data_IF_936128551924
#
_entry.id   IF_936128551924
#
_cell.length_a   1.000
_cell.length_b   1.000
_cell.length_c   1.000
_cell.angle_alpha   90.00
_cell.angle_beta   90.00
_cell.angle_gamma   90.00
#
_symmetry.space_group_name_H-M   'P 1'
#
loop_
_entity.id
_entity.type
_entity.pdbx_description
1 polymer ?
#
# COMPACT_ATOMS: atom_id res chain seq x y z
N UNK A 1 27.78 -52.76 18.31
CA UNK A 1 27.70 -51.92 19.44
C UNK A 1 26.89 -51.08 19.09
N UNK A 2 25.29 -51.22 19.41
CA UNK A 2 23.86 -50.54 19.41
C UNK A 2 24.18 -48.89 19.71
N UNK A 3 24.08 -48.28 18.72
CA UNK A 3 23.70 -46.82 19.23
C UNK A 3 22.49 -46.41 20.11
N UNK A 4 22.47 -46.50 20.93
CA UNK A 4 21.09 -46.22 22.03
C UNK A 4 20.93 -44.81 21.59
N UNK A 5 19.90 -44.38 20.25
CA UNK A 5 19.12 -43.41 20.06
C UNK A 5 18.73 -42.40 21.31
N UNK A 6 18.91 -41.20 21.61
CA UNK A 6 18.35 -40.76 22.76
C UNK A 6 16.90 -40.30 22.76
N UNK A 7 16.11 -41.07 23.25
CA UNK A 7 14.77 -40.71 23.70
C UNK A 7 13.53 -41.44 22.85
N UNK A 8 12.46 -42.23 23.31
CA UNK A 8 11.62 -42.07 23.18
C UNK A 8 10.12 -42.70 23.85
N UNK A 9 10.70 -41.49 25.39
CA UNK A 9 10.00 -41.72 26.98
C UNK A 9 8.31 -41.51 26.56
N UNK A 10 7.49 -41.14 25.34
CA UNK A 10 6.20 -40.91 25.14
C UNK A 10 5.93 -42.37 24.72
N UNK A 11 6.63 -43.22 24.38
CA UNK A 11 6.24 -44.38 23.21
C UNK A 11 6.35 -45.70 24.41
N UNK A 12 7.93 -45.89 24.76
CA UNK A 12 8.05 -47.13 25.68
C UNK A 12 7.19 -47.53 25.97
N UNK A 13 6.08 -47.47 26.77
CA UNK A 13 4.54 -47.93 27.38
C UNK A 13 3.55 -48.54 26.49
N UNK A 14 3.95 -48.62 25.36
CA UNK A 14 2.75 -49.41 24.50
C UNK A 14 3.76 -50.42 24.04
N UNK A 15 3.14 -51.54 23.89
CA UNK A 15 2.91 -52.55 23.57
C UNK A 15 3.17 -52.74 21.59
N UNK A 16 4.27 -53.25 21.43
CA UNK A 16 4.22 -53.20 20.06
C UNK A 16 5.04 -52.49 19.03
N UNK A 17 5.90 -51.53 19.71
CA UNK A 17 6.34 -50.40 19.17
C UNK A 17 7.64 -50.77 18.10
N UNK A 18 7.84 -50.49 17.12
CA UNK A 18 8.91 -51.04 16.46
C UNK A 18 9.87 -49.97 16.61
N UNK A 19 11.33 -51.28 16.97
CA UNK A 19 12.87 -50.62 17.65
C UNK A 19 13.83 -50.53 15.93
N UNK A 20 13.13 -51.12 15.04
CA UNK A 20 13.80 -50.77 13.40
C UNK A 20 14.31 -49.34 13.19
N UNK A 21 15.05 -49.78 12.03
CA UNK A 21 15.35 -47.87 12.20
C UNK A 21 14.15 -47.58 11.00
N UNK A 22 14.37 -46.07 11.10
CA UNK A 22 13.18 -45.34 10.86
C UNK A 22 13.03 -45.09 9.50
N UNK A 23 14.08 -45.17 8.73
CA UNK A 23 14.79 -45.04 7.39
C UNK A 23 14.93 -45.98 6.24
N UNK A 24 14.47 -46.74 5.83
CA UNK A 24 15.02 -47.75 5.37
C UNK A 24 15.26 -47.13 3.21
N UNK A 25 16.44 -46.84 3.26
CA UNK A 25 16.69 -46.36 2.16
C UNK A 25 17.97 -46.85 0.99
N UNK A 26 17.91 -47.07 0.13
CA UNK A 26 18.98 -47.88 -0.61
C UNK A 26 20.00 -46.72 -0.47
N UNK A 27 21.25 -46.99 -0.38
CA UNK A 27 22.61 -46.37 -0.60
C UNK A 27 22.62 -45.13 -1.38
N UNK A 28 23.01 -44.30 -0.81
CA UNK A 28 22.70 -42.78 -1.73
C UNK A 28 23.65 -43.04 -3.19
N UNK A 29 23.52 -43.15 -3.92
CA UNK A 29 24.29 -43.32 -5.31
C UNK A 29 25.48 -42.21 -5.38
N UNK A 30 26.44 -42.80 -4.95
CA UNK A 30 27.30 -41.55 -5.37
C UNK A 30 27.25 -40.46 -6.25
N UNK A 31 26.77 -39.50 -6.51
CA UNK A 31 26.18 -38.62 -7.42
C UNK A 31 27.69 -37.87 -8.08
N UNK A 32 28.70 -37.49 -7.59
CA UNK A 32 30.45 -37.56 -8.02
C UNK A 32 30.60 -38.89 -9.12
N UNK A 33 29.97 -39.56 -9.47
CA UNK A 33 30.25 -40.96 -10.25
C UNK A 33 29.32 -41.51 -12.10
N UNK A 34 28.37 -40.12 -11.91
CA UNK A 34 27.43 -40.09 -12.94
C UNK A 34 28.02 -39.38 -13.91
N UNK A 35 27.65 -39.62 -15.33
CA UNK A 35 28.49 -39.65 -16.11
C UNK A 35 27.02 -39.48 -17.35
N UNK A 36 25.78 -39.30 -16.26
CA UNK A 36 25.00 -38.33 -17.23
C UNK A 36 24.16 -37.32 -16.08
N UNK A 37 24.30 -36.59 -16.55
CA UNK A 37 23.33 -35.09 -15.53
C UNK A 37 21.85 -35.44 -15.92
N UNK A 38 22.00 -35.99 -14.42
CA UNK A 38 20.53 -35.98 -13.73
C UNK A 38 20.26 -34.08 -13.13
N UNK A 39 20.33 -33.54 -14.18
CA UNK A 39 19.58 -31.95 -13.42
C UNK A 39 18.99 -31.47 -14.79
N UNK A 40 17.54 -31.88 -15.05
CA UNK A 40 16.91 -31.24 -16.22
C UNK A 40 16.54 -29.20 -15.00
N UNK A 41 17.46 -29.16 -14.70
CA UNK A 41 18.09 -27.57 -14.71
C UNK A 41 18.35 -26.90 -16.24
N UNK A 42 17.59 -26.83 -16.36
CA UNK A 42 18.10 -25.87 -17.75
C UNK A 42 18.09 -24.81 -17.47
N UNK A 43 19.15 -24.03 -17.37
CA UNK A 43 19.14 -22.29 -16.96
C UNK A 43 18.97 -22.13 -18.45
N UNK A 44 17.61 -22.20 -18.66
CA UNK A 44 17.00 -22.01 -20.03
C UNK A 44 17.20 -19.89 -19.99
N UNK A 45 18.66 -19.69 -20.15
CA UNK A 45 19.72 -18.39 -21.36
C UNK A 45 20.25 -18.47 -21.20
N UNK A 46 21.26 -18.75 -21.79
CA UNK A 46 22.79 -18.03 -21.98
C UNK A 46 23.12 -18.60 -23.27
N UNK A 47 22.38 -18.52 -24.49
CA UNK A 47 22.57 -19.19 -25.93
C UNK A 47 23.66 -17.70 -26.08
N UNK A 48 24.54 -16.97 -26.08
CA UNK A 48 25.51 -16.46 -26.26
C UNK A 48 26.57 -16.81 -27.29
N UNK A 49 25.93 -17.71 -27.93
CA UNK A 49 26.39 -18.36 -29.53
C UNK A 49 25.84 -18.62 -30.41
N UNK A 50 24.60 -17.47 -30.47
CA UNK A 50 23.74 -17.01 -31.71
C UNK A 50 24.88 -15.81 -32.08
N UNK A 51 25.40 -15.91 -33.16
CA UNK A 51 26.34 -15.06 -34.00
C UNK A 51 25.39 -13.67 -34.45
N UNK A 52 25.47 -12.70 -33.84
CA UNK A 52 24.43 -11.50 -33.85
C UNK A 52 24.30 -11.05 -34.70
N UNK A 53 24.72 -11.76 -36.32
CA UNK A 53 24.72 -11.42 -37.82
C UNK A 53 24.36 -12.34 -38.73
N UNK A 54 24.48 -13.67 -37.31
CA UNK A 54 23.50 -14.82 -38.55
C UNK A 54 21.55 -14.64 -37.88
N UNK A 55 21.45 -13.87 -37.29
CA UNK A 55 19.52 -13.77 -36.66
C UNK A 55 19.11 -12.36 -38.03
N UNK A 56 17.89 -12.98 -38.76
CA UNK A 56 17.21 -11.64 -39.21
C UNK A 56 16.21 -11.13 -38.23
N UNK A 57 16.97 -11.62 -36.86
CA UNK A 57 16.01 -10.62 -35.97
C UNK A 57 17.11 -9.58 -35.07
N UNK A 58 17.11 -8.33 -35.06
CA UNK A 58 18.30 -7.33 -34.24
C UNK A 58 17.84 -6.84 -32.97
N UNK A 59 18.42 -8.35 -32.37
CA UNK A 59 18.62 -7.97 -30.80
C UNK A 59 19.35 -7.10 -29.97
N UNK A 60 18.83 -5.72 -30.07
CA UNK A 60 19.21 -4.72 -29.21
C UNK A 60 18.98 -4.89 -27.73
N UNK A 61 20.32 -4.82 -27.34
CA UNK A 61 19.45 -4.98 -25.60
C UNK A 61 19.79 -2.93 -25.23
N UNK A 62 18.30 -3.69 -24.67
CA UNK A 62 17.78 -2.87 -24.00
C UNK A 62 18.43 -1.76 -22.97
N UNK A 63 19.13 -0.43 -23.11
CA UNK A 63 19.51 0.29 -21.97
C UNK A 63 18.93 1.18 -21.29
N UNK A 64 17.94 0.65 -20.12
CA UNK A 64 16.94 0.96 -19.87
C UNK A 64 17.71 3.04 -19.01
N UNK A 65 18.17 2.61 -18.42
CA UNK A 65 19.27 4.32 -18.31
C UNK A 65 19.15 5.27 -19.40
N UNK A 66 19.99 4.76 -20.49
CA UNK A 66 20.05 5.70 -22.15
C UNK A 66 18.77 5.98 -22.70
N UNK A 67 17.87 4.88 -22.57
CA UNK A 67 15.82 4.85 -23.15
C UNK A 67 15.42 6.47 -21.83
N UNK A 68 15.99 6.37 -20.70
CA UNK A 68 15.25 7.26 -19.60
C UNK A 68 15.81 8.57 -19.63
N UNK A 69 16.94 8.94 -20.51
CA UNK A 69 17.58 9.84 -20.14
C UNK A 69 16.78 10.75 -21.76
N UNK A 70 16.89 9.76 -22.61
CA UNK A 70 16.01 10.20 -23.93
C UNK A 70 14.84 10.98 -23.99
N UNK A 71 14.05 10.18 -23.07
CA UNK A 71 12.48 10.48 -22.77
C UNK A 71 12.42 11.41 -21.48
N UNK A 72 13.35 11.83 -20.93
CA UNK A 72 13.25 12.73 -19.23
C UNK A 72 12.76 14.19 -20.13
N UNK A 73 13.56 14.67 -20.96
CA UNK A 73 13.31 16.14 -21.17
C UNK A 73 11.87 16.28 -22.00
N UNK A 74 10.84 15.07 -22.45
CA UNK A 74 9.67 15.26 -23.55
C UNK A 74 9.08 14.56 -22.41
N UNK A 75 7.88 16.07 -22.33
CA UNK A 75 6.77 15.66 -22.22
C UNK A 75 5.55 15.93 -22.58
N UNK A 76 4.41 15.11 -22.29
CA UNK A 76 3.24 15.14 -23.42
C UNK A 76 1.98 15.93 -22.47
N UNK A 77 1.59 16.73 -22.71
CA UNK A 77 -0.48 16.91 -21.91
C UNK A 77 -1.38 16.13 -22.77
N UNK A 78 -1.81 15.74 -22.16
CA UNK A 78 -3.16 14.80 -22.41
C UNK A 78 -4.71 15.45 -22.00
N UNK A 79 -4.30 16.81 -21.68
CA UNK A 79 -5.69 17.47 -21.23
C UNK A 79 -6.53 17.84 -22.16
N UNK A 80 -7.48 17.10 -22.99
CA UNK A 80 -7.72 17.24 -24.72
C UNK A 80 -7.71 16.21 -25.54
N UNK A 81 -7.27 15.13 -25.39
CA UNK A 81 -7.41 13.58 -26.20
C UNK A 81 -9.22 13.62 -26.31
N UNK A 82 -9.83 14.27 -26.73
CA UNK A 82 -11.48 12.91 -27.64
C UNK A 82 -11.16 12.46 -28.49
N UNK A 83 -11.05 11.56 -27.96
CA UNK A 83 -11.38 10.26 -29.45
C UNK A 83 -12.68 10.50 -30.09
N UNK A 84 -13.53 11.39 -30.03
CA UNK A 84 -14.84 11.63 -30.73
C UNK A 84 -14.88 12.27 -32.37
N UNK A 85 -13.32 12.30 -32.76
CA UNK A 85 -13.09 13.02 -33.84
C UNK A 85 -12.98 12.07 -35.16
N UNK A 86 -13.75 12.80 -36.45
CA UNK A 86 -14.15 11.97 -37.80
C UNK A 86 -12.70 11.48 -38.03
N UNK A 87 -12.29 10.45 -38.82
CA UNK A 87 -11.37 10.11 -39.11
C UNK A 87 -10.33 11.24 -40.88
N UNK A 88 -11.45 12.11 -41.22
CA UNK A 88 -11.17 13.10 -42.12
C UNK A 88 -10.21 14.55 -41.72
N UNK A 89 -9.81 14.14 -40.69
CA UNK A 89 -8.72 15.78 -40.51
C UNK A 89 -7.75 14.76 -39.31
N UNK A 90 -6.82 14.60 -39.42
CA UNK A 90 -5.48 13.96 -39.04
C UNK A 90 -4.88 15.77 -38.19
N UNK A 91 -5.28 15.50 -36.73
CA UNK A 91 -4.72 16.23 -35.63
C UNK A 91 -3.60 15.68 -35.35
N UNK A 92 -2.13 16.32 -35.68
CA UNK A 92 -0.96 15.43 -34.75
C UNK A 92 -0.99 15.95 -33.78
N UNK A 93 -0.32 14.87 -32.39
CA UNK A 93 -0.36 14.79 -31.06
C UNK A 93 0.61 16.09 -30.98
N UNK A 94 0.52 17.18 -30.28
CA UNK A 94 1.64 18.66 -30.06
C UNK A 94 2.56 18.34 -28.74
N UNK A 95 3.49 17.54 -29.50
CA UNK A 95 4.89 17.38 -28.36
C UNK A 95 5.23 18.98 -28.27
N UNK A 96 5.39 19.43 -26.84
CA UNK A 96 6.42 20.52 -26.65
C UNK A 96 7.54 20.32 -26.04
N UNK A 97 8.73 20.57 -26.65
CA UNK A 97 9.93 20.59 -26.32
C UNK A 97 10.48 21.86 -25.32
N UNK A 98 10.48 21.78 -24.16
CA UNK A 98 11.25 23.16 -23.47
C UNK A 98 12.59 23.37 -23.99
N UNK A 99 12.61 23.62 -25.25
CA UNK A 99 14.04 23.98 -25.89
C UNK A 99 14.20 26.07 -24.65
N UNK A 100 15.35 25.72 -23.60
CA UNK A 100 15.45 26.76 -23.16
C UNK A 100 15.74 28.26 -23.83
N UNK A 101 14.79 28.86 -24.68
CA UNK A 101 15.64 30.15 -25.17
C UNK A 101 15.48 31.48 -23.86
N UNK A 102 16.26 31.95 -22.98
CA UNK A 102 16.33 33.06 -22.79
C UNK A 102 15.87 34.17 -22.92
N UNK A 103 14.68 34.55 -22.67
CA UNK A 103 14.36 36.23 -22.72
C UNK A 103 12.91 36.63 -22.33
N UNK A 104 12.81 37.54 -21.26
CA UNK A 104 12.06 37.71 -20.70
C UNK A 104 10.81 38.48 -21.55
N UNK A 105 9.56 38.05 -20.88
CA UNK A 105 8.18 38.34 -21.53
C UNK A 105 7.34 37.37 -20.61
N UNK A 106 7.47 38.76 -19.37
CA UNK A 106 6.06 39.19 -18.36
C UNK A 106 5.01 39.38 -19.30
N UNK A 107 4.03 38.55 -19.12
CA UNK A 107 2.59 38.84 -19.47
C UNK A 107 1.90 38.17 -18.99
N UNK A 108 0.96 38.68 -18.40
CA UNK A 108 -0.93 38.56 -17.69
C UNK A 108 -0.90 37.57 -18.98
N UNK A 109 -1.54 35.79 -18.54
CA UNK A 109 -2.31 35.18 -19.54
C UNK A 109 -3.77 35.19 -18.94
N UNK A 110 -4.75 36.16 -18.82
CA UNK A 110 -6.32 36.01 -18.93
C UNK A 110 -6.42 35.57 -19.98
N UNK A 111 -7.38 34.24 -19.77
CA UNK A 111 -8.33 34.12 -20.90
C UNK A 111 -9.29 32.66 -20.34
N UNK A 112 -9.90 33.34 -19.23
CA UNK A 112 -11.32 32.51 -18.82
C UNK A 112 -12.55 33.39 -19.38
N UNK A 113 -13.05 32.89 -20.37
CA UNK A 113 -14.23 33.76 -20.83
C UNK A 113 -15.10 33.55 -19.92
N UNK A 114 -15.45 34.23 -19.19
CA UNK A 114 -16.83 33.99 -17.60
C UNK A 114 -18.04 33.66 -18.14
N UNK A 115 -18.17 32.84 -18.34
CA UNK A 115 -19.82 32.25 -18.39
C UNK A 115 -20.94 32.85 -17.35
N UNK A 116 -21.28 33.92 -17.99
CA UNK A 116 -22.64 34.68 -16.92
C UNK A 116 -23.55 33.99 -16.15
N UNK A 117 -23.80 34.34 -15.02
CA UNK A 117 -24.07 34.12 -13.90
C UNK A 117 -25.72 33.45 -14.85
N UNK A 118 -26.98 32.62 -14.27
CA UNK A 118 -28.54 32.84 -14.06
C UNK A 118 -29.02 34.07 -13.98
N UNK A 119 -28.67 34.02 -13.14
CA UNK A 119 -29.12 35.77 -12.33
C UNK A 119 -28.48 37.04 -13.17
N UNK A 120 -27.48 36.89 -13.39
CA UNK A 120 -26.99 38.25 -14.26
C UNK A 120 -27.77 37.75 -15.58
N UNK A 121 -28.23 36.99 -16.07
CA UNK A 121 -28.46 36.55 -17.69
C UNK A 121 -29.88 36.94 -17.26
N UNK A 122 -30.70 36.70 -16.26
CA UNK A 122 -32.07 36.97 -16.16
C UNK A 122 -32.65 38.02 -16.02
N UNK A 123 -31.73 39.28 -15.23
CA UNK A 123 -31.10 40.66 -15.14
C UNK A 123 -31.17 41.36 -16.78
N UNK A 124 -30.41 40.68 -16.89
CA UNK A 124 -29.76 41.59 -18.93
C UNK A 124 -30.80 41.44 -19.84
N UNK A 125 -31.62 40.55 -19.38
CA UNK A 125 -32.66 40.29 -20.52
C UNK A 125 -33.75 40.92 -20.19
N UNK A 126 -34.30 41.09 -18.68
CA UNK A 126 -35.48 42.12 -18.32
C UNK A 126 -34.74 43.62 -18.99
N UNK A 127 -34.07 44.09 -19.11
CA UNK A 127 -33.72 45.33 -19.48
C UNK A 127 -33.64 44.99 -20.80
N UNK A 128 -32.97 44.05 -21.60
CA UNK A 128 -33.41 43.76 -23.25
C UNK A 128 -34.85 43.75 -23.80
N UNK A 129 -36.10 43.16 -23.13
CA UNK A 129 -36.96 43.47 -22.75
C UNK A 129 -37.51 44.86 -22.58
N UNK A 130 -37.47 45.34 -22.14
CA UNK A 130 -37.20 46.77 -22.26
C UNK A 130 -37.12 47.74 -22.62
N UNK A 131 -35.77 47.39 -22.94
CA UNK A 131 -35.18 48.25 -24.03
C UNK A 131 -35.99 48.25 -25.88
N UNK A 132 -36.21 46.98 -25.76
CA UNK A 132 -37.38 46.20 -27.03
C UNK A 132 -39.31 47.06 -26.77
N UNK A 133 -39.44 46.91 -25.55
CA UNK A 133 -40.56 47.59 -25.59
C UNK A 133 -40.41 49.41 -25.65
N UNK A 134 -39.84 49.75 -25.33
CA UNK A 134 -39.52 51.40 -25.87
C UNK A 134 -38.90 51.39 -27.18
N UNK A 135 -37.97 50.81 -28.10
CA UNK A 135 -37.96 50.94 -29.18
C UNK A 135 -39.25 50.84 -29.76
N UNK A 136 -39.97 50.17 -29.61
CA UNK A 136 -41.60 49.36 -30.44
C UNK A 136 -42.77 50.94 -30.18
N UNK A 137 -42.33 51.33 -28.77
CA UNK A 137 -43.11 52.55 -28.84
C UNK A 137 -42.65 54.00 -29.77
N UNK A 138 -41.29 54.05 -29.52
CA UNK A 138 -40.88 55.19 -30.36
C UNK A 138 -40.83 54.45 -31.86
N UNK A 139 -40.89 53.89 -32.55
CA UNK A 139 -41.24 53.17 -33.84
C UNK A 139 -42.93 53.68 -34.37
N UNK A 140 -43.77 53.34 -33.18
CA UNK A 140 -44.96 53.50 -33.26
C UNK A 140 -45.34 55.04 -32.99
N UNK A 141 -44.19 56.07 -32.25
CA UNK A 141 -44.80 57.18 -32.12
C UNK A 141 -44.32 58.42 -34.29
N UNK A 142 -43.28 57.31 -34.44
CA UNK A 142 -42.61 58.21 -35.72
C UNK A 142 -43.23 57.66 -36.89
N UNK A 143 -44.46 56.78 -36.68
CA UNK A 143 -45.06 56.58 -38.05
C UNK A 143 -44.62 55.74 -39.37
N UNK A 144 -43.73 54.83 -38.99
CA UNK A 144 -42.81 54.48 -39.94
C UNK A 144 -44.48 53.66 -40.63
N UNK A 145 -45.06 53.56 -41.54
CA UNK A 145 -45.71 53.37 -42.08
C UNK A 145 -45.11 51.78 -43.29
N UNK A 146 -44.37 51.42 -42.89
CA UNK A 146 -43.39 50.22 -43.98
C UNK A 146 -43.33 48.81 -42.77
N UNK A 147 -44.88 48.09 -43.55
CA UNK A 147 -45.09 47.10 -43.05
C UNK A 147 -44.28 46.21 -40.95
N UNK A 148 -45.41 46.02 -40.48
CA UNK A 148 -45.21 44.41 -40.03
C UNK A 148 -46.66 44.42 -39.51
N UNK A 149 -47.31 43.18 -40.07
CA UNK A 149 -48.50 42.46 -39.95
C UNK A 149 -48.18 42.15 -38.17
N UNK A 150 -47.98 43.20 -37.58
CA UNK A 150 -47.57 43.17 -36.07
C UNK A 150 -48.52 43.06 -34.84
N UNK A 151 -49.58 42.55 -35.09
CA UNK A 151 -50.48 42.42 -33.93
C UNK A 151 -49.97 41.42 -32.69
N UNK A 152 -49.28 40.24 -32.74
CA UNK A 152 -48.26 39.20 -32.75
C UNK A 152 -47.26 39.36 -31.48
N UNK A 153 -46.66 41.06 -32.45
CA UNK A 153 -45.08 41.24 -31.25
C UNK A 153 -45.28 41.68 -29.98
N UNK A 154 -46.37 42.54 -29.82
CA UNK A 154 -46.83 42.82 -28.37
C UNK A 154 -47.24 42.02 -27.72
N UNK A 155 -48.22 40.95 -27.89
CA UNK A 155 -48.38 39.79 -27.26
C UNK A 155 -47.33 38.73 -26.76
N UNK A 156 -46.26 38.94 -27.72
CA UNK A 156 -45.36 37.99 -27.07
C UNK A 156 -44.60 38.78 -26.34
N UNK A 157 -44.47 39.91 -25.97
CA UNK A 157 -43.72 40.95 -25.40
C UNK A 157 -44.06 40.48 -24.12
N UNK A 158 -45.80 41.23 -24.04
CA UNK A 158 -46.45 40.66 -22.65
C UNK A 158 -46.41 39.27 -22.32
N UNK A 159 -46.42 38.19 -22.75
CA UNK A 159 -46.13 36.99 -22.45
C UNK A 159 -44.95 36.83 -22.04
N UNK A 160 -43.95 37.14 -22.63
CA UNK A 160 -42.22 37.03 -22.02
C UNK A 160 -42.19 37.58 -20.83
N UNK A 161 -42.39 38.92 -20.16
CA UNK A 161 -42.45 39.47 -19.14
C UNK A 161 -43.47 38.46 -18.12
N UNK A 162 -44.67 38.40 -18.23
CA UNK A 162 -45.48 37.65 -17.82
C UNK A 162 -44.85 36.44 -17.05
N UNK A 163 -43.70 35.51 -17.92
CA UNK A 163 -43.31 34.31 -17.42
C UNK A 163 -42.29 34.55 -16.80
N UNK A 164 -41.35 35.86 -17.17
CA UNK A 164 -40.06 36.04 -16.45
C UNK A 164 -40.92 36.87 -15.02
N UNK A 165 -41.60 37.25 -15.01
CA UNK A 165 -42.41 37.77 -13.62
C UNK A 165 -43.10 36.41 -12.72
N UNK A 166 -43.38 35.76 -13.44
CA UNK A 166 -44.20 33.98 -13.25
C UNK A 166 -42.80 33.68 -12.36
N UNK A 167 -41.90 33.39 -12.91
CA UNK A 167 -40.23 32.81 -12.27
C UNK A 167 -39.86 33.49 -11.36
N UNK A 168 -39.68 35.01 -11.55
CA UNK A 168 -39.71 35.91 -10.27
C UNK A 168 -40.25 36.06 -8.76
N UNK A 169 -41.59 35.80 -9.14
CA UNK A 169 -42.45 35.37 -8.18
C UNK A 169 -42.90 33.92 -7.44
N UNK A 170 -42.14 33.14 -8.37
CA UNK A 170 -42.66 31.87 -7.36
C UNK A 170 -41.26 31.57 -6.74
N UNK A 171 -40.61 32.56 -6.92
CA UNK A 171 -39.31 32.21 -6.32
C UNK A 171 -39.35 33.26 -4.91
N UNK A 172 -40.03 34.22 -4.96
CA UNK A 172 -40.32 35.02 -3.38
C UNK A 172 -41.48 35.03 -2.33
N UNK A 173 -42.50 34.85 -3.33
CA UNK A 173 -44.07 34.69 -2.58
C UNK A 173 -44.11 33.51 -1.55
N UNK A 174 -44.29 33.27 -0.51
CA UNK A 174 -44.06 32.86 1.34
C UNK A 174 -45.53 33.05 1.71
N UNK A 175 -46.52 32.70 2.16
CA UNK A 175 -47.70 32.26 2.49
C UNK A 175 -47.21 30.87 3.77
N UNK A 176 -47.70 31.18 5.03
CA UNK A 176 -48.07 30.18 6.21
C UNK A 176 -47.95 28.81 5.77
N UNK A 177 -49.08 28.69 4.97
CA UNK A 177 -49.62 26.84 4.58
C UNK A 177 -48.30 26.71 3.76
N UNK A 178 -47.77 27.53 2.55
CA UNK A 178 -46.29 26.00 1.91
C UNK A 178 -45.34 25.89 2.14
N UNK A 179 -45.26 27.12 3.58
CA UNK A 179 -44.16 27.10 4.66
C UNK A 179 -44.41 25.72 5.59
N UNK A 180 -45.83 25.72 6.52
CA UNK A 180 -45.86 24.21 7.09
C UNK A 180 -46.17 23.05 6.20
N UNK A 181 -46.45 23.46 5.06
CA UNK A 181 -46.52 21.74 3.86
C UNK A 181 -44.74 21.11 3.33
N UNK A 182 -44.15 22.40 3.42
CA UNK A 182 -42.71 22.33 3.25
C UNK A 182 -41.70 21.64 4.95
N UNK A 183 -42.27 22.44 5.46
CA UNK A 183 -41.63 21.90 6.99
C UNK A 183 -42.31 20.39 7.13
N UNK A 184 -43.61 19.86 6.89
CA UNK A 184 -43.69 18.39 6.95
C UNK A 184 -43.21 17.82 6.14
N UNK A 185 -43.52 18.29 4.54
CA UNK A 185 -42.41 17.47 3.79
C UNK A 185 -40.60 17.36 4.22
N UNK A 186 -40.31 17.80 4.89
CA UNK A 186 -38.66 18.33 4.98
C UNK A 186 -38.85 17.02 6.23
N UNK A 187 -39.81 16.87 7.42
CA UNK A 187 -39.82 16.12 8.61
C UNK A 187 -39.83 14.65 7.67
N UNK A 188 -40.99 14.37 6.73
CA UNK A 188 -41.00 12.84 6.23
C UNK A 188 -39.88 12.76 4.99
N UNK A 189 -39.15 13.34 4.79
CA UNK A 189 -37.99 13.20 4.24
C UNK A 189 -36.55 13.29 4.96
N UNK A 190 -36.85 13.06 5.92
CA UNK A 190 -35.41 13.01 6.74
C UNK A 190 -35.62 11.47 6.54
N UNK A 191 -33.90 11.30 6.11
CA UNK A 191 -33.26 10.33 6.17
C UNK A 191 -32.89 10.40 7.92
N UNK A 192 -32.70 9.05 8.35
CA UNK A 192 -32.15 8.88 9.93
C UNK A 192 -30.41 9.46 9.80
N UNK A 193 -30.06 10.41 10.53
CA UNK A 193 -28.56 10.68 10.86
C UNK A 193 -27.65 10.08 9.73
N UNK A 194 -27.67 10.82 8.17
CA UNK A 194 -26.62 10.73 7.73
C UNK A 194 -25.48 11.04 7.91
N UNK A 195 -23.83 10.50 7.49
CA UNK A 195 -22.49 11.33 8.34
C UNK A 195 -22.92 12.64 7.92
N UNK A 196 -22.62 13.50 8.92
CA UNK A 196 -22.94 15.11 8.45
C UNK A 196 -21.62 15.25 7.47
N UNK A 197 -21.61 16.27 6.42
CA UNK A 197 -20.79 16.38 5.22
C UNK A 197 -19.69 17.54 6.48
N UNK A 198 -20.39 18.17 6.86
CA UNK A 198 -19.56 19.29 8.13
C UNK A 198 -18.16 18.37 8.71
N UNK A 199 -18.90 16.99 9.77
CA UNK A 199 -18.09 16.57 10.57
C UNK A 199 -16.83 15.43 9.39
N UNK A 200 -17.54 15.31 8.60
CA UNK A 200 -16.50 13.95 7.43
C UNK A 200 -15.42 15.43 6.72
N UNK A 201 -15.85 16.66 6.25
CA UNK A 201 -14.51 17.41 6.32
C UNK A 201 -13.71 18.34 7.59
N UNK A 202 -14.41 17.98 8.98
CA UNK A 202 -13.96 18.27 9.69
C UNK A 202 -12.60 17.51 10.62
N UNK A 203 -12.97 15.81 10.66
CA UNK A 203 -12.46 14.73 10.53
C UNK A 203 -10.93 14.77 9.61
N UNK A 204 -11.11 14.88 8.45
CA UNK A 204 -10.63 15.62 7.39
C UNK A 204 -9.40 16.49 7.34
N UNK A 205 -9.75 17.40 7.87
CA UNK A 205 -9.17 18.82 8.17
C UNK A 205 -8.90 19.32 9.71
N UNK A 206 -8.60 17.75 10.62
CA UNK A 206 -8.45 17.82 11.69
C UNK A 206 -6.71 17.89 11.87
N UNK A 207 -6.20 18.78 12.61
CA UNK A 207 -4.32 18.60 12.88
C UNK A 207 -4.71 17.59 13.68
N UNK A 208 -3.17 16.64 12.85
CA UNK A 208 -3.00 15.43 13.82
C UNK A 208 -2.90 15.24 14.96
N UNK A 209 -3.40 14.16 15.90
CA UNK A 209 -3.23 14.55 17.26
C UNK A 209 -1.27 14.93 17.36
N UNK A 210 -1.42 15.44 18.70
CA UNK A 210 -0.07 16.07 19.22
C UNK A 210 0.66 15.01 19.47
N UNK A 211 1.77 14.54 18.77
CA UNK A 211 2.50 13.19 19.12
C UNK A 211 2.92 12.63 17.99
N UNK A 212 1.78 12.65 17.00
CA UNK A 212 1.95 11.82 15.66
C UNK A 212 3.01 12.53 14.98
N UNK A 213 3.34 13.73 14.86
CA UNK A 213 4.66 14.55 13.77
C UNK A 213 5.69 14.46 14.09
N UNK A 214 5.89 14.26 15.59
CA UNK A 214 7.37 13.59 16.35
C UNK A 214 7.36 12.46 16.55
N UNK A 215 7.29 11.61 16.45
CA UNK A 215 6.89 10.15 15.26
C UNK A 215 7.23 10.11 14.04
N UNK A 216 6.54 10.96 12.59
CA UNK A 216 6.80 10.77 11.57
C UNK A 216 8.29 11.24 11.38
N UNK A 217 8.32 12.55 11.64
CA UNK A 217 10.07 13.04 11.71
C UNK A 217 11.31 12.28 12.49
N UNK A 218 10.74 11.07 13.40
CA UNK A 218 11.97 10.19 14.08
C UNK A 218 11.75 9.17 12.92
N UNK A 219 10.67 8.36 12.82
CA UNK A 219 10.42 7.63 11.53
C UNK A 219 11.34 7.52 10.47
N UNK A 220 11.03 8.98 9.97
CA UNK A 220 11.62 9.69 8.49
C UNK A 220 12.95 9.28 8.88
N UNK A 221 13.97 9.87 9.79
CA UNK A 221 15.12 9.49 10.13
C UNK A 221 15.52 8.07 10.28
N UNK A 222 14.26 7.41 11.11
CA UNK A 222 14.91 5.76 11.02
C UNK A 222 14.92 5.27 9.38
N UNK A 223 14.13 5.70 8.63
CA UNK A 223 14.07 4.94 7.30
C UNK A 223 14.79 5.68 6.19
N UNK A 224 15.36 6.86 6.08
CA UNK A 224 16.87 7.13 6.20
C UNK A 224 18.23 6.96 6.32
N UNK A 225 17.93 6.20 7.80
CA UNK A 225 19.01 5.93 8.00
C UNK A 225 19.00 3.96 7.78
N UNK A 226 18.07 3.58 7.77
CA UNK A 226 18.01 2.34 6.98
C UNK A 226 17.92 2.16 5.46
N UNK A 227 17.74 3.30 4.94
CA UNK A 227 18.24 3.20 3.32
C UNK A 227 19.57 3.75 3.65
N UNK A 228 20.27 3.90 3.94
CA UNK A 228 21.91 4.72 4.02
C UNK A 228 22.56 3.20 4.21
N UNK A 229 21.97 2.21 5.28
CA UNK A 229 22.57 1.13 5.37
C UNK A 229 22.17 -0.07 3.82
N UNK A 230 21.47 0.13 3.93
CA UNK A 230 20.66 -0.55 2.84
C UNK A 230 21.86 0.04 1.67
N UNK A 231 21.70 1.08 1.19
CA UNK A 231 22.97 1.52 -0.05
C UNK A 231 24.12 1.43 0.28
N UNK A 232 25.00 1.11 1.33
CA UNK A 232 26.06 0.47 2.24
C UNK A 232 26.10 -0.77 1.64
N UNK A 233 25.16 -1.80 2.13
CA UNK A 233 25.16 -3.23 2.25
C UNK A 233 24.86 -3.36 0.46
N UNK A 234 24.45 -3.02 -0.63
CA UNK A 234 24.28 -2.84 -1.55
C UNK A 234 25.73 -2.88 -2.54
N UNK A 235 26.38 -1.54 -1.71
CA UNK A 235 27.79 -1.46 -2.47
C UNK A 235 28.64 -2.63 -2.29
N UNK A 236 28.45 -3.11 -0.46
CA UNK A 236 29.35 -3.68 -0.16
C UNK A 236 29.14 -5.45 -1.07
N UNK A 237 27.89 -5.43 -1.61
CA UNK A 237 27.58 -7.14 -2.11
C UNK A 237 27.68 -6.90 -3.64
N UNK A 238 27.93 -5.74 -4.18
CA UNK A 238 28.46 -5.34 -5.44
C UNK A 238 29.99 -5.32 -5.44
N UNK A 239 30.62 -5.27 -4.19
CA UNK A 239 31.76 -5.16 -4.25
C UNK A 239 32.64 -6.81 -4.29
N UNK A 240 31.69 -7.53 -3.51
CA UNK A 240 32.02 -9.04 -2.98
C UNK A 240 31.19 -9.70 -4.60
N UNK A 241 30.53 -9.05 -5.36
CA UNK A 241 29.68 -10.11 -6.37
C UNK A 241 28.78 -10.50 -5.76
N UNK A 242 27.97 -10.80 -4.65
CA UNK A 242 27.32 -11.32 -4.65
C UNK A 242 26.11 -10.54 -4.71
N UNK A 243 25.70 -10.79 -5.84
CA UNK A 243 23.85 -10.67 -6.82
C UNK A 243 22.99 -11.67 -6.40
N UNK A 244 21.81 -11.08 -5.50
CA UNK A 244 21.18 -12.39 -5.40
C UNK A 244 20.34 -13.02 -5.93
N UNK A 245 20.87 -13.89 -7.16
CA UNK A 245 21.12 -14.92 -7.68
C UNK A 245 21.76 -16.37 -7.58
N UNK A 246 23.45 -15.45 -6.71
CA UNK A 246 24.06 -15.98 -5.60
C UNK A 246 23.95 -16.09 -4.83
N UNK A 247 22.67 -16.29 -3.95
CA UNK A 247 22.18 -16.70 -2.50
C UNK A 247 22.88 -18.03 -2.52
N UNK A 248 23.51 -18.40 -1.60
CA UNK A 248 23.85 -20.17 -1.25
C UNK A 248 22.90 -21.05 -0.69
N UNK A 249 21.58 -20.51 -0.87
CA UNK A 249 20.45 -21.10 -0.41
C UNK A 249 19.33 -21.96 -1.67
N UNK A 250 20.09 -21.84 -2.75
CA UNK A 250 19.82 -23.09 -4.10
C UNK A 250 21.01 -23.15 -4.70
N UNK A 251 22.07 -23.11 -4.92
CA UNK A 251 23.23 -23.33 -5.89
C UNK A 251 24.27 -24.73 -5.05
N UNK A 252 24.17 -25.43 -5.62
CA UNK A 252 25.18 -26.64 -5.27
C UNK A 252 26.85 -25.85 -5.28
N UNK A 253 26.95 -25.04 -5.60
CA UNK A 253 28.32 -24.25 -5.18
C UNK A 253 28.33 -23.22 -4.41
N UNK A 254 28.04 -23.37 -2.90
CA UNK A 254 28.16 -22.74 -2.19
C UNK A 254 29.17 -21.89 -2.43
N UNK A 255 28.73 -20.42 -2.06
CA UNK A 255 30.72 -19.63 -2.49
C UNK A 255 31.11 -19.80 -0.87
N UNK A 256 32.39 -20.43 -1.92
CA UNK A 256 33.24 -20.39 -0.99
C UNK A 256 33.81 -19.42 -0.26
N UNK A 257 34.11 -19.42 1.23
CA UNK A 257 34.11 -18.55 2.14
C UNK A 257 35.38 -17.52 1.53
N UNK A 258 35.07 -16.36 0.87
CA UNK A 258 36.20 -15.33 0.29
C UNK A 258 37.49 -15.25 0.88
N UNK A 259 37.72 -15.96 2.34
CA UNK A 259 38.70 -15.47 3.10
C UNK A 259 39.86 -16.78 2.63
N UNK A 260 39.36 -18.12 2.99
CA UNK A 260 39.92 -19.14 2.30
C UNK A 260 40.61 -19.19 0.87
N UNK A 261 39.64 -19.05 -0.22
CA UNK A 261 40.10 -18.56 -1.38
C UNK A 261 41.37 -18.05 -1.30
N UNK A 262 41.35 -16.54 -0.69
CA UNK A 262 42.33 -15.91 -0.76
C UNK A 262 43.65 -16.45 -0.17
N UNK A 263 43.63 -17.15 1.27
CA UNK A 263 44.35 -17.67 2.00
C UNK A 263 44.76 -19.02 0.64
N UNK A 264 44.02 -19.54 0.33
CA UNK A 264 44.65 -20.74 -0.62
C UNK A 264 45.64 -19.68 -1.50
N UNK A 265 44.88 -18.42 -2.34
CA UNK A 265 45.42 -17.86 -3.61
C UNK A 265 47.30 -17.54 -2.67
N UNK A 266 46.96 -16.89 -1.62
CA UNK A 266 48.37 -16.45 -0.85
C UNK A 266 49.20 -17.14 -0.77
N UNK A 267 48.81 -18.73 -0.56
CA UNK A 267 49.91 -19.94 -0.36
C UNK A 267 50.36 -20.25 -1.30
N UNK A 268 49.30 -20.24 -2.59
CA UNK A 268 50.18 -20.21 -4.23
C UNK A 268 50.96 -19.17 -4.49
N UNK A 269 50.34 -18.35 -4.46
CA UNK A 269 51.49 -17.07 -4.49
C UNK A 269 52.84 -17.49 -3.82
N UNK A 270 53.14 -17.77 -2.41
CA UNK A 270 54.10 -17.74 -1.72
C UNK A 270 54.84 -19.37 -2.09
N UNK A 271 54.02 -20.31 -2.57
CA UNK A 271 54.43 -21.19 -3.48
C UNK A 271 55.45 -20.98 -4.73
N UNK A 272 54.56 -20.14 -5.27
CA UNK A 272 55.51 -19.78 -6.84
C UNK A 272 56.40 -18.95 -6.74
N UNK A 273 56.19 -18.37 -5.56
CA UNK A 273 57.74 -17.41 -4.93
C UNK A 273 58.53 -17.55 -4.17
N UNK A 274 58.29 -19.19 -3.83
CA UNK A 274 59.37 -19.80 -3.12
C UNK A 274 59.94 -21.16 -4.00
N UNK A 275 59.01 -21.79 -5.15
CA UNK A 275 59.32 -22.10 -6.47
C UNK A 275 60.31 -21.51 -7.10
N UNK A 276 60.27 -19.85 -6.92
CA UNK A 276 61.01 -19.19 -8.14
C UNK A 276 62.64 -19.14 -7.69
N UNK A 277 62.67 -19.12 -6.27
CA UNK A 277 63.65 -19.34 -5.34
C UNK A 277 64.06 -20.87 -5.81
N UNK A 278 65.25 -21.48 -5.09
CA UNK A 278 65.31 -22.79 -5.63
C UNK A 278 64.85 -23.28 -4.16
N UNK A 279 64.37 -23.16 -3.06
CA UNK A 279 64.12 -22.91 -1.84
C UNK A 279 63.16 -23.90 -1.64
N UNK A 280 62.31 -24.74 -2.42
CA UNK A 280 61.03 -25.61 -2.42
C UNK A 280 61.64 -26.80 -2.69
N UNK A 281 63.04 -27.25 -3.75
CA UNK A 281 63.47 -28.65 -3.55
C UNK A 281 63.98 -28.42 -2.32
N UNK A 282 64.86 -28.06 -1.90
CA UNK A 282 65.16 -28.41 -0.10
C UNK A 282 64.28 -28.17 0.54
N UNK A 283 63.09 -27.87 0.71
CA UNK A 283 62.31 -27.55 1.68
C UNK A 283 61.56 -29.31 1.84
N UNK A 284 61.41 -29.56 0.17
CA UNK A 284 60.75 -30.98 -0.14
C UNK A 284 61.26 -32.02 0.21
N UNK A 285 63.09 -31.83 0.02
CA UNK A 285 63.68 -33.14 0.62
C UNK A 285 64.03 -32.71 1.86
N UNK A 286 63.66 -32.08 2.79
CA UNK A 286 63.62 -31.76 3.99
C UNK A 286 62.49 -32.85 4.67
N UNK A 287 61.40 -32.51 4.15
CA UNK A 287 59.61 -32.91 4.60
C UNK A 287 59.85 -34.49 4.34
N UNK A 288 60.99 -34.88 3.28
CA UNK A 288 61.01 -36.32 2.59
C UNK A 288 61.81 -36.73 3.94
N UNK A 289 63.20 -35.95 4.49
CA UNK A 289 63.60 -36.89 5.45
C UNK A 289 62.94 -36.94 7.02
N UNK A 290 61.86 -35.76 6.72
CA UNK A 290 61.26 -35.87 8.60
C UNK A 290 60.08 -36.97 8.24
N UNK A 291 59.51 -37.20 7.18
CA UNK A 291 58.72 -38.14 6.77
C UNK A 291 59.01 -39.39 7.36
N UNK A 292 60.68 -39.90 6.38
CA UNK A 292 61.19 -40.81 6.84
C UNK A 292 61.40 -41.35 8.33
N UNK A 293 62.18 -40.08 9.01
CA UNK A 293 62.36 -40.22 10.58
C UNK A 293 61.01 -40.46 11.40
N UNK A 294 60.23 -39.69 11.34
CA UNK A 294 59.20 -40.11 11.50
C UNK A 294 57.79 -41.62 11.44
N UNK A 295 58.54 -41.81 9.87
CA UNK A 295 58.00 -43.74 9.55
C UNK A 295 58.90 -44.64 10.58
N UNK A 296 60.37 -44.65 10.88
CA UNK A 296 61.17 -45.39 11.14
C UNK A 296 61.12 -44.82 12.76
N UNK A 297 60.03 -43.70 13.48
CA UNK A 297 59.82 -43.33 15.01
C UNK A 297 58.67 -44.57 14.99
N UNK A 298 57.43 -44.27 14.13
CA UNK A 298 56.07 -44.87 14.45
C UNK A 298 56.52 -45.94 14.49
N UNK A 299 57.69 -46.88 13.08
CA UNK A 299 57.99 -48.29 13.29
C UNK A 299 58.65 -49.19 14.74
N UNK A 300 59.50 -47.74 15.75
CA UNK A 300 59.95 -48.25 16.95
C UNK A 300 59.16 -48.05 17.48
N UNK A 301 57.93 -47.58 17.37
CA UNK A 301 56.73 -47.18 18.75
C UNK A 301 55.98 -48.70 18.27
N UNK A 302 55.79 -48.70 17.45
CA UNK A 302 55.03 -50.16 17.22
C UNK A 302 55.77 -51.47 17.01
N UNK A 303 57.37 -51.12 17.57
CA UNK A 303 57.73 -52.80 18.02
C UNK A 303 57.80 -52.28 19.60
N UNK A 304 57.80 -51.15 20.40
CA UNK A 304 58.27 -51.08 21.48
C UNK A 304 56.71 -51.45 22.50
N UNK A 305 55.35 -51.00 21.30
CA UNK A 305 53.89 -51.92 21.75
C UNK A 305 54.03 -52.92 21.76
N UNK A 306 54.26 -53.88 21.24
CA UNK A 306 54.50 -55.10 21.04
C UNK A 306 55.29 -56.11 22.22
N UNK A 307 56.15 -54.91 22.94
CA UNK A 307 57.19 -55.31 23.74
C UNK A 307 56.23 -55.67 25.19
N UNK A 308 54.82 -55.29 25.45
CA UNK A 308 53.81 -55.53 25.95
C UNK A 308 53.82 -54.64 27.69
N UNK A 309 53.56 -53.42 27.03
CA UNK A 309 53.03 -52.53 28.14
C UNK A 309 52.14 -51.18 27.82
N UNK A 310 50.92 -51.51 26.68
CA UNK A 310 50.04 -51.17 25.80
C UNK A 310 48.83 -51.43 26.24
N UNK A 311 48.35 -50.69 27.62
CA UNK A 311 46.64 -51.01 27.77
C UNK A 311 45.87 -50.85 26.40
N UNK A 312 44.73 -52.06 26.65
CA UNK A 312 43.84 -51.74 25.20
C UNK A 312 43.74 -49.98 24.81
N UNK A 313 43.01 -49.82 23.87
CA UNK A 313 42.85 -48.88 23.65
C UNK A 313 41.55 -48.29 24.02
N UNK A 314 41.56 -47.44 25.04
CA UNK A 314 40.42 -47.20 26.29
C UNK A 314 38.66 -47.14 25.61
N UNK A 315 37.82 -47.11 26.44
CA UNK A 315 36.74 -47.01 25.80
C UNK A 315 36.72 -45.49 25.74
N UNK A 316 37.33 -44.35 26.42
CA UNK A 316 37.90 -43.08 26.06
C UNK A 316 37.77 -42.48 24.86
N UNK A 317 39.04 -43.80 24.11
CA UNK A 317 39.26 -43.06 22.57
C UNK A 317 38.25 -43.52 22.12
N UNK A 318 37.21 -44.39 21.76
CA UNK A 318 35.82 -44.38 21.47
C UNK A 318 35.03 -43.71 21.65
N UNK A 319 35.25 -43.09 22.48
CA UNK A 319 34.34 -41.94 23.23
C UNK A 319 34.48 -40.59 22.39
N UNK A 320 36.20 -40.25 22.59
CA UNK A 320 36.79 -39.29 21.76
C UNK A 320 36.65 -39.14 20.50
N UNK A 321 36.94 -40.35 19.95
CA UNK A 321 36.49 -40.12 18.40
C UNK A 321 35.09 -39.89 18.13
N UNK A 322 33.83 -40.47 18.77
CA UNK A 322 32.45 -39.69 18.92
C UNK A 322 32.50 -38.52 18.99
N UNK A 323 33.10 -38.22 19.79
CA UNK A 323 32.87 -36.26 20.19
C UNK A 323 33.78 -35.51 18.99
N UNK A 324 35.00 -36.25 18.86
CA UNK A 324 35.56 -35.43 17.53
C UNK A 324 34.57 -35.51 16.10
N UNK A 325 33.77 -36.90 15.77
CA UNK A 325 33.04 -36.83 14.76
C UNK A 325 31.93 -36.03 14.96
N UNK A 326 31.27 -35.05 16.12
CA UNK A 326 30.36 -34.54 16.29
C UNK A 326 30.58 -32.92 16.46
N UNK A 327 31.91 -32.66 16.25
CA UNK A 327 32.88 -31.51 16.73
C UNK A 327 32.89 -30.53 15.22
N UNK A 328 33.11 -31.40 14.17
CA UNK A 328 32.41 -30.58 13.08
C UNK A 328 31.35 -29.92 13.14
N UNK A 329 29.87 -30.49 13.23
CA UNK A 329 29.08 -30.37 13.15
C UNK A 329 28.72 -28.79 14.26
N UNK A 330 29.11 -29.13 15.89
CA UNK A 330 29.81 -27.89 16.08
C UNK A 330 29.62 -26.85 15.81
N UNK A 331 31.28 -26.46 15.05
CA UNK A 331 31.70 -25.98 14.57
C UNK A 331 31.42 -25.35 13.76
N UNK A 332 30.49 -25.85 12.70
CA UNK A 332 29.39 -25.34 11.72
C UNK A 332 28.15 -24.86 12.54
N UNK A 333 27.75 -24.74 13.44
CA UNK A 333 26.77 -23.99 13.95
C UNK A 333 26.95 -23.02 15.04
N UNK A 334 28.22 -23.19 15.34
CA UNK A 334 28.99 -22.66 16.49
C UNK A 334 28.54 -21.06 15.99
N UNK A 335 29.01 -20.59 14.66
CA UNK A 335 28.74 -19.14 14.39
C UNK A 335 27.61 -18.40 13.92
N UNK A 336 26.30 -19.58 13.90
CA UNK A 336 25.03 -19.14 13.02
C UNK A 336 24.04 -18.50 14.90
N UNK A 337 24.63 -19.38 15.98
CA UNK A 337 24.01 -19.49 16.86
C UNK A 337 23.79 -17.65 17.32
N UNK A 338 25.05 -17.22 17.29
CA UNK A 338 24.52 -15.39 17.87
C UNK A 338 23.99 -14.60 17.01
N UNK A 339 23.72 -14.92 15.44
CA UNK A 339 22.50 -14.74 14.60
C UNK A 339 21.48 -15.23 15.05
N UNK A 340 21.38 -16.02 14.98
CA UNK A 340 19.93 -16.92 15.62
C UNK A 340 19.41 -16.03 16.97
N UNK A 341 20.40 -16.30 17.85
CA UNK A 341 20.12 -15.60 19.08
C UNK A 341 19.48 -14.03 18.94
N UNK A 342 20.43 -13.25 18.11
CA UNK A 342 19.72 -11.80 17.87
C UNK A 342 18.38 -11.84 16.83
N UNK A 343 18.07 -12.85 15.72
CA UNK A 343 17.09 -12.68 15.33
C UNK A 343 15.85 -13.21 16.25
N UNK A 344 16.27 -14.47 17.53
CA UNK A 344 15.28 -14.54 18.50
C UNK A 344 15.01 -13.19 19.48
N UNK A 345 16.10 -12.61 19.89
CA UNK A 345 15.69 -11.27 20.41
C UNK A 345 14.73 -9.94 19.92
N UNK A 346 14.72 -9.74 18.42
CA UNK A 346 14.28 -9.31 17.83
C UNK A 346 12.58 -10.01 17.94
N UNK A 347 12.31 -11.13 17.69
CA UNK A 347 11.46 -11.63 17.73
C UNK A 347 10.70 -11.95 19.00
N UNK A 348 11.59 -12.04 19.73
CA UNK A 348 10.55 -11.83 21.14
C UNK A 348 10.00 -10.54 21.25
N UNK A 349 10.83 -9.34 20.80
CA UNK A 349 9.94 -8.22 20.81
C UNK A 349 8.87 -8.00 20.17
N UNK A 350 9.12 -8.94 18.72
CA UNK A 350 7.59 -8.99 18.06
C UNK A 350 6.83 -9.05 19.22
N UNK A 351 6.99 -11.01 19.37
CA UNK A 351 6.11 -11.54 20.32
C UNK A 351 5.52 -10.94 21.36
N UNK A 352 6.16 -10.13 21.87
CA UNK A 352 5.71 -9.24 23.34
C UNK A 352 4.96 -7.98 22.94
N UNK A 353 5.02 -7.27 21.69
CA UNK A 353 4.07 -6.73 21.19
C UNK A 353 2.85 -7.12 20.71
N UNK A 354 2.92 -8.22 19.58
CA UNK A 354 1.86 -9.11 19.78
C UNK A 354 0.65 -9.43 20.83
N UNK A 355 1.24 -10.02 21.63
CA UNK A 355 0.94 -10.10 22.78
C UNK A 355 -0.17 -8.93 23.19
N UNK A 356 0.68 -7.79 23.38
CA UNK A 356 0.25 -6.72 24.18
C UNK A 356 -0.99 -6.49 22.82
N UNK A 357 -0.87 -6.39 21.64
CA UNK A 357 -1.62 -6.11 20.39
C UNK A 357 -3.18 -6.67 20.73
N UNK A 358 -2.89 -8.06 21.18
CA UNK A 358 -3.90 -9.37 21.51
C UNK A 358 -4.72 -8.55 22.67
N UNK A 359 -4.28 -8.19 23.64
CA UNK A 359 -5.00 -7.86 25.23
C UNK A 359 -5.34 -6.55 24.64
N UNK A 360 -4.91 -5.71 24.24
CA UNK A 360 -5.68 -3.96 23.61
C UNK A 360 -7.20 -4.71 22.07
N UNK A 361 -6.86 -5.62 21.46
CA UNK A 361 -7.68 -6.20 21.12
C UNK A 361 -8.90 -6.51 21.60
N UNK A 362 -8.61 -7.46 22.68
CA UNK A 362 -9.66 -7.90 23.64
C UNK A 362 -10.23 -7.07 24.27
N UNK A 363 -9.48 -5.89 24.74
CA UNK A 363 -10.52 -5.13 25.91
C UNK A 363 -11.11 -4.50 24.52
N UNK A 364 -10.87 -3.63 23.67
CA UNK A 364 -11.83 -3.26 22.20
C UNK A 364 -12.92 -3.77 22.29
N UNK A 365 -13.03 -5.13 21.69
CA UNK A 365 -13.80 -6.25 21.87
C UNK A 365 -15.02 -5.88 22.70
N UNK A 366 -14.72 -6.01 24.27
CA UNK A 366 -15.32 -5.95 25.26
C UNK A 366 -15.78 -4.37 25.23
N UNK A 367 -15.47 -3.46 24.92
CA UNK A 367 -15.88 -2.32 24.54
C UNK A 367 -16.81 -2.21 23.66
N UNK A 368 -16.46 -2.82 22.54
CA UNK A 368 -17.68 -2.72 21.26
C UNK A 368 -19.22 -3.51 22.17
N UNK A 369 -18.79 -4.46 22.29
CA UNK A 369 -19.77 -5.35 23.02
C UNK A 369 -20.52 -4.76 24.00
N UNK A 370 -20.06 -4.07 24.45
CA UNK A 370 -20.55 -3.10 25.63
C UNK A 370 -21.76 -1.54 25.06
N UNK A 371 -21.14 -1.03 23.87
CA UNK A 371 -21.65 0.06 22.96
C UNK A 371 -22.60 -0.47 22.43
N UNK A 372 -22.72 -1.63 21.60
CA UNK A 372 -23.97 -2.64 21.28
C UNK A 372 -24.57 -2.88 22.25
N UNK A 373 -24.66 -2.88 23.64
CA UNK A 373 -25.62 -2.97 24.90
C UNK A 373 -26.00 -1.52 24.79
N UNK A 374 -25.35 -0.36 25.06
CA UNK A 374 -25.71 0.38 25.12
C UNK A 374 -26.66 1.07 23.96
N UNK A 375 -26.36 0.95 22.69
CA UNK A 375 -27.14 1.40 21.42
C UNK A 375 -28.69 0.39 21.41
N UNK A 376 -28.84 -0.65 22.00
CA UNK A 376 -29.96 -1.35 21.99
C UNK A 376 -30.51 -0.55 23.28
N UNK A 377 -29.82 0.03 24.09
CA UNK A 377 -30.42 0.29 25.29
C UNK A 377 -31.25 2.21 24.77
N UNK A 378 -30.23 2.32 24.29
CA UNK A 378 -30.98 4.00 23.36
C UNK A 378 -31.89 3.51 22.24
N UNK A 379 -31.82 2.58 21.32
CA UNK A 379 -33.01 2.10 20.71
C UNK A 379 -34.34 2.29 21.45
N UNK A 380 -34.51 1.46 21.99
CA UNK A 380 -35.67 0.84 23.43
C UNK A 380 -36.01 2.12 24.30
N UNK A 381 -34.29 3.22 24.19
CA UNK A 381 -35.64 4.62 24.75
C UNK A 381 -35.77 5.76 24.32
N UNK A 382 -35.27 5.40 22.82
CA UNK A 382 -35.85 6.05 21.55
C UNK A 382 -37.48 5.64 21.38
N UNK A 383 -37.83 4.18 21.10
CA UNK A 383 -38.78 3.93 21.01
C UNK A 383 -39.70 4.09 22.10
N UNK A 384 -39.31 4.55 23.29
CA UNK A 384 -40.62 5.19 24.48
C UNK A 384 -40.66 6.28 23.76
N UNK A 385 -39.50 7.11 23.71
CA UNK A 385 -39.51 8.52 23.63
C UNK A 385 -40.99 8.99 22.41
N UNK A 386 -40.28 8.31 21.44
CA UNK A 386 -41.25 8.31 20.22
C UNK A 386 -42.85 7.96 20.28
N UNK A 387 -43.25 6.82 21.45
CA UNK A 387 -44.37 6.33 21.75
C UNK A 387 -45.04 7.83 22.90
N UNK A 388 -44.17 8.02 23.23
CA UNK A 388 -44.70 9.49 24.55
C UNK A 388 -44.76 10.72 23.36
N UNK A 389 -44.03 11.17 22.41
CA UNK A 389 -44.24 11.98 21.59
C UNK A 389 -45.37 11.98 20.93
N UNK A 390 -45.52 10.65 20.46
CA UNK A 390 -47.09 10.25 19.65
C UNK A 390 -48.18 10.60 20.74
N UNK A 391 -48.36 9.63 21.42
CA UNK A 391 -49.44 10.14 22.90
C UNK A 391 -49.26 12.33 22.70
N UNK A 392 -48.46 12.89 23.10
CA UNK A 392 -48.11 13.80 23.11
C UNK A 392 -49.15 14.83 21.46
N UNK A 393 -48.55 14.58 20.67
CA UNK A 393 -48.73 14.60 19.56
C UNK A 393 -50.47 14.70 19.76
N UNK A 394 -51.43 13.35 19.74
CA UNK A 394 -52.64 13.13 20.13
C UNK A 394 -53.41 14.58 21.17
N UNK A 395 -52.81 14.21 22.30
CA UNK A 395 -52.72 15.45 23.56
C UNK A 395 -52.80 16.89 22.61
N UNK A 396 -51.77 17.32 21.98
CA UNK A 396 -51.87 18.41 21.61
C UNK A 396 -52.56 18.89 20.55
N UNK A 397 -53.00 17.44 19.61
CA UNK A 397 -54.08 17.86 18.61
C UNK A 397 -55.77 17.73 19.16
N UNK A 398 -56.16 17.08 20.16
CA UNK A 398 -57.35 17.48 21.06
C UNK A 398 -57.12 19.19 21.99
N UNK A 399 -56.16 19.32 22.06
CA UNK A 399 -55.73 20.84 22.98
C UNK A 399 -56.24 21.91 21.70
N UNK A 400 -55.57 21.84 20.58
CA UNK A 400 -55.86 22.17 19.61
C UNK A 400 -57.11 22.63 19.33
N UNK A 401 -58.04 21.23 18.97
CA UNK A 401 -59.51 21.37 18.92
C UNK A 401 -60.11 22.10 19.63
N UNK A 402 -59.77 21.67 20.55
CA UNK A 402 -60.78 22.73 22.06
C UNK A 402 -60.70 24.05 22.14
N UNK A 403 -59.33 24.26 22.02
CA UNK A 403 -59.08 26.13 21.63
C UNK A 403 -59.56 26.81 20.72
N UNK A 404 -60.24 25.18 19.14
CA UNK A 404 -60.30 26.20 18.40
C UNK A 404 -61.55 26.11 18.35
N UNK A 405 -62.51 25.01 18.68
CA UNK A 405 -63.71 25.64 19.37
C UNK A 405 -64.12 26.81 20.02
N UNK A 406 -63.04 26.72 21.14
CA UNK A 406 -63.11 28.18 22.19
C UNK A 406 -62.89 28.70 21.39
N UNK A 407 -62.12 29.25 20.45
CA UNK A 407 -62.02 30.89 19.51
C UNK A 407 -63.15 30.75 18.41
N UNK A 408 -63.91 29.74 18.36
CA UNK A 408 -65.63 30.03 17.36
C UNK A 408 -66.23 30.53 18.07
N UNK A 409 -66.71 29.60 19.05
CA UNK A 409 -67.60 30.00 20.54
C UNK A 409 -67.53 31.51 20.65
N UNK A 410 -66.40 32.62 21.05
CA UNK A 410 -65.89 33.92 20.74
C UNK A 410 -66.03 34.35 19.64
N UNK A 411 -65.81 34.07 18.65
CA UNK A 411 -65.87 34.50 17.17
C UNK A 411 -67.75 34.67 16.52
N UNK A 412 -68.82 33.73 16.90
CA UNK A 412 -69.92 33.81 17.00
C UNK A 412 -70.57 34.77 18.00
N UNK A 413 -70.15 34.63 19.23
CA UNK A 413 -70.29 35.74 20.00
C UNK A 413 -70.23 37.05 19.92
N UNK A 414 -68.75 37.62 19.51
CA UNK A 414 -68.31 38.75 18.79
C UNK A 414 -69.51 38.29 17.56
N UNK A 415 -69.49 38.05 16.22
CA UNK A 415 -70.59 38.42 15.39
C UNK A 415 -71.90 38.55 15.75
N UNK A 416 -72.56 37.92 17.32
CA UNK A 416 -73.69 38.47 17.18
C UNK A 416 -73.47 39.36 18.26
N UNK A 417 -72.80 40.19 18.86
CA UNK A 417 -72.66 41.45 19.32
C UNK A 417 -72.22 42.60 18.45
N UNK A 418 -71.78 41.95 16.64
CA UNK A 418 -71.65 42.96 16.40
C UNK A 418 -72.78 43.50 14.93
N UNK A 419 -73.88 42.01 15.15
CA UNK A 419 -75.51 42.12 14.42
C UNK A 419 -76.02 42.52 15.43
N UNK A 420 -76.13 42.90 16.54
CA UNK A 420 -77.09 43.70 17.86
C UNK A 420 -76.48 45.11 17.58
N UNK A 421 -75.10 45.71 17.58
CA UNK A 421 -74.65 46.62 17.40
C UNK A 421 -75.30 47.56 16.17
N UNK A 422 -75.88 46.75 15.16
CA UNK A 422 -76.03 47.33 13.69
C UNK A 422 -78.12 47.71 13.64
N UNK A 423 -78.78 47.50 14.64
CA UNK A 423 -79.63 47.89 14.91
C UNK A 423 -79.55 49.35 15.57
#
# INVERSE_FOLDING_TARGET
>A
MSTEAPSRLKFDSLPGIDTEPDVYETPDLAEDVSTLPASTALSESDYSDADPDSSAVNHRRLQTDAARSHFEPTRVDANGVDFSDNIAQKQAYRTYTRQRRRGEVLGDEDSDEERESFARKLMRLKREAQELEDEYEQRKQAGDKTQIEERDAREVMELISDKVDKVYAARRGGGTEPLLDRTIQKFNGYEPFAQSKTIATAIANQPPLPGTQIQTSQLERVLAQAADFDARIAQMELSLGLSGAALPEMGEDSTHPVLSTLDRLDQTLVAIGSAAGNNLADASQHVKSLIADAEALKQARLEAEDSGDAAPPSEQESKINALYGTLPSIEKLAPALPLVLERLRSLRLVHTSAAAADEVLSELEARQSKQEEEIKNWEKQLDMVEADVKKHEEVLKGNVKVVGDDVKMIEEKIAKLMAEGRE
#
